data_IF_854208077746
#
_entry.id   IF_854208077746
#
_cell.length_a   1.000
_cell.length_b   1.000
_cell.length_c   1.000
_cell.angle_alpha   90.00
_cell.angle_beta   90.00
_cell.angle_gamma   90.00
#
_symmetry.space_group_name_H-M   'P 1'
#
loop_
_entity.id
_entity.type
_entity.pdbx_description
1 polymer ?
#
# COMPACT_ATOMS: atom_id res chain seq x y z
N UNK A 1 6.43 5.41 10.55
CA UNK A 1 5.79 4.60 9.33
C UNK A 1 4.90 4.00 10.15
N UNK A 2 3.91 3.65 9.49
CA UNK A 2 2.44 2.98 10.19
C UNK A 2 2.16 2.01 9.02
N UNK A 3 2.09 0.79 8.86
CA UNK A 3 1.59 -0.39 8.41
C UNK A 3 0.53 -1.35 8.79
N UNK A 4 -0.87 -1.44 7.72
CA UNK A 4 -1.68 -2.17 8.03
C UNK A 4 -1.62 -3.28 7.06
N UNK A 5 -2.12 -4.99 7.29
CA UNK A 5 -1.99 -5.75 6.36
C UNK A 5 -3.42 -5.95 6.34
N UNK A 6 -3.79 -6.45 5.55
CA UNK A 6 -5.16 -6.90 5.38
C UNK A 6 -4.61 -8.34 4.20
N UNK A 7 -6.04 -9.08 3.91
CA UNK A 7 -5.13 -10.37 3.60
C UNK A 7 -5.05 -10.44 2.25
N UNK A 8 -5.61 -9.16 1.13
CA UNK A 8 -5.53 -9.04 -0.42
C UNK A 8 -4.64 -7.79 -0.72
N UNK A 9 -4.08 -6.99 0.49
CA UNK A 9 -3.52 -5.33 0.08
C UNK A 9 -2.72 -4.87 1.49
N UNK A 10 -2.00 -4.27 1.37
CA UNK A 10 -1.15 -3.20 2.62
C UNK A 10 -1.11 -2.34 2.14
N UNK A 11 -1.92 -1.09 2.88
CA UNK A 11 -1.59 0.42 3.84
C UNK A 11 -0.35 0.68 3.98
N UNK A 12 0.13 1.84 3.32
CA UNK A 12 1.35 2.49 4.16
C UNK A 12 1.32 3.87 4.17
N UNK A 13 1.37 4.40 5.42
CA UNK A 13 1.50 5.58 5.75
C UNK A 13 2.85 5.61 6.49
N UNK A 14 3.38 6.25 5.14
CA UNK A 14 5.01 7.18 4.78
C UNK A 14 5.09 8.52 5.26
N UNK A 15 6.70 9.27 5.43
CA UNK A 15 6.79 10.37 4.93
C UNK A 15 7.75 10.31 3.86
N UNK A 16 7.64 10.71 3.00
CA UNK A 16 8.50 10.48 1.71
C UNK A 16 9.18 12.61 1.68
N UNK A 17 10.35 12.16 1.17
CA UNK A 17 11.01 13.14 1.28
C UNK A 17 10.72 14.00 -0.74
N UNK A 18 10.74 15.27 -0.97
CA UNK A 18 9.72 16.12 -1.90
C UNK A 18 10.73 15.75 -3.08
N UNK A 19 12.24 15.45 -3.00
CA UNK A 19 13.31 15.08 -3.90
C UNK A 19 12.97 13.39 -4.63
N UNK A 20 11.97 12.31 -4.04
CA UNK A 20 11.53 11.52 -4.30
C UNK A 20 10.39 11.67 -5.16
N UNK A 21 10.32 11.13 -6.26
CA UNK A 21 8.73 10.92 -7.07
C UNK A 21 7.97 9.93 -5.90
N UNK A 22 6.60 10.04 -6.02
CA UNK A 22 6.17 9.14 -4.90
C UNK A 22 6.07 7.90 -5.87
N UNK A 23 5.81 7.49 -7.42
CA UNK A 23 5.68 6.74 -8.34
C UNK A 23 7.03 5.90 -8.04
N UNK A 24 8.17 6.77 -7.55
CA UNK A 24 9.61 6.02 -7.88
C UNK A 24 9.46 5.08 -6.55
N UNK A 25 9.38 5.46 -5.67
CA UNK A 25 9.29 4.99 -3.94
C UNK A 25 8.24 3.61 -3.75
N UNK A 26 7.04 3.66 -4.34
CA UNK A 26 6.04 2.97 -4.56
C UNK A 26 6.61 1.36 -5.21
N UNK A 27 7.42 1.92 -6.62
CA UNK A 27 7.51 0.84 -7.53
C UNK A 27 8.62 0.04 -6.39
N UNK A 28 9.88 0.93 -5.40
CA UNK A 28 10.85 0.31 -5.42
C UNK A 28 10.71 -0.52 -3.91
N UNK A 29 9.41 -0.27 -3.37
CA UNK A 29 8.36 -0.84 -2.11
C UNK A 29 8.54 -2.33 -3.09
N UNK A 30 7.12 -2.16 -4.17
CA UNK A 30 7.05 -3.14 -4.52
C UNK A 30 7.98 -4.04 -5.23
N UNK A 31 8.77 -4.07 -5.77
CA UNK A 31 10.12 -5.04 -6.09
C UNK A 31 10.54 -5.41 -5.61
N UNK A 32 11.23 -4.51 -4.30
CA UNK A 32 11.92 -5.39 -2.96
C UNK A 32 11.55 -6.33 -2.55
N UNK A 33 9.78 -5.64 -1.79
CA UNK A 33 9.04 -7.24 -1.42
C UNK A 33 9.03 -8.00 -2.55
N UNK A 34 8.84 -7.81 -3.38
CA UNK A 34 8.51 -9.27 -4.16
C UNK A 34 9.53 -9.90 -4.34
N UNK A 35 10.75 -9.42 -4.20
CA UNK A 35 12.14 -10.08 -4.57
C UNK A 35 12.39 -10.84 -2.94
N UNK A 36 12.23 -10.23 -2.12
CA UNK A 36 12.18 -11.01 -0.50
C UNK A 36 11.39 -11.65 -0.34
N UNK A 37 10.04 -11.41 -0.80
CA UNK A 37 8.94 -12.75 -0.75
C UNK A 37 9.24 -14.08 -1.46
N UNK A 38 9.50 -13.85 -3.15
CA UNK A 38 10.00 -14.72 -3.75
C UNK A 38 11.38 -15.32 -2.81
N UNK A 39 12.14 -15.25 -2.12
CA UNK A 39 13.57 -15.58 -2.00
C UNK A 39 12.98 -16.06 -0.54
N UNK A 40 12.23 -15.91 0.11
CA UNK A 40 11.88 -16.58 1.63
C UNK A 40 10.89 -17.66 1.60
N UNK A 41 9.70 -17.49 0.14
CA UNK A 41 8.93 -18.75 -0.03
C UNK A 41 9.37 -18.85 -0.96
N UNK A 42 10.10 -20.25 -0.94
CA UNK A 42 9.93 -20.83 -2.49
C UNK A 42 8.91 -20.96 -3.33
N UNK A 43 7.82 -21.39 -2.74
CA UNK A 43 6.65 -21.61 -3.05
C UNK A 43 6.21 -20.72 -4.19
N UNK A 44 6.03 -19.53 -3.72
CA UNK A 44 5.66 -18.11 -4.66
C UNK A 44 6.42 -18.68 -5.83
N UNK A 45 7.11 -18.93 -6.45
CA UNK A 45 8.04 -19.01 -7.62
C UNK A 45 7.22 -19.93 -8.55
N UNK A 46 6.57 -20.90 -8.17
CA UNK A 46 5.54 -21.49 -9.01
C UNK A 46 4.30 -21.35 -9.04
N UNK A 47 3.46 -20.43 -7.93
CA UNK A 47 2.60 -19.69 -8.20
C UNK A 47 2.55 -18.28 -8.94
N UNK A 48 3.06 -17.30 -8.73
CA UNK A 48 3.82 -16.36 -9.65
C UNK A 48 5.02 -16.71 -11.28
N UNK A 49 4.29 -17.26 -11.82
CA UNK A 49 5.59 -18.22 -13.06
C UNK A 49 5.65 -17.34 -14.13
N UNK A 50 4.26 -16.75 -14.17
CA UNK A 50 4.02 -16.03 -15.70
C UNK A 50 4.85 -14.59 -15.57
N UNK A 51 5.73 -14.22 -14.55
CA UNK A 51 6.13 -12.87 -14.53
C UNK A 51 5.40 -11.75 -14.02
N UNK A 52 4.22 -11.82 -14.03
CA UNK A 52 3.13 -10.78 -13.60
C UNK A 52 3.15 -10.24 -12.13
N UNK A 53 4.27 -10.75 -11.22
CA UNK A 53 5.14 -10.42 -9.97
C UNK A 53 3.97 -10.69 -9.27
N UNK A 54 4.44 -10.28 -8.25
CA UNK A 54 3.57 -10.17 -6.67
C UNK A 54 2.34 -9.58 -6.70
N UNK A 55 2.42 -8.26 -7.21
CA UNK A 55 1.39 -6.96 -6.47
C UNK A 55 1.10 -6.60 -7.71
N UNK A 56 -0.11 -6.39 -7.88
CA UNK A 56 -0.46 -5.70 -8.90
C UNK A 56 -0.34 -4.56 -9.69
N UNK A 57 -0.58 -4.04 -10.84
CA UNK A 57 0.33 -3.50 -11.68
C UNK A 57 0.32 -1.58 -10.80
N UNK A 58 -1.27 -1.65 -10.54
CA UNK A 58 -1.58 -0.04 -10.35
C UNK A 58 -1.73 -0.04 -8.58
N UNK A 59 -1.50 1.17 -7.72
CA UNK A 59 -1.29 1.15 -6.39
C UNK A 59 -1.83 2.60 -6.50
N UNK A 60 -2.21 2.92 -5.17
CA UNK A 60 -3.28 3.96 -4.47
C UNK A 60 -2.44 5.02 -3.74
N UNK A 61 -2.62 6.42 -3.86
CA UNK A 61 -2.08 7.67 -3.11
C UNK A 61 -2.38 8.32 -2.78
N UNK A 62 -2.93 8.93 -1.51
CA UNK A 62 -3.32 9.94 -0.96
C UNK A 62 -2.25 10.88 -0.44
N UNK A 63 -2.32 12.02 -0.31
CA UNK A 63 -1.19 13.29 0.26
C UNK A 63 -2.12 13.39 1.71
N UNK A 64 -1.64 13.12 2.85
CA UNK A 64 -2.16 13.56 3.79
C UNK A 64 -1.42 14.54 4.29
N UNK A 65 -2.32 15.37 4.56
CA UNK A 65 -1.57 16.71 5.13
C UNK A 65 -1.13 16.94 6.20
N UNK A 66 0.44 17.39 6.65
CA UNK A 66 0.98 17.59 8.03
C UNK A 66 0.41 17.87 9.49
N UNK A 67 -0.85 16.73 9.92
CA UNK A 67 -1.82 17.50 10.96
C UNK A 67 -1.94 15.71 11.19
N UNK A 68 -1.38 15.31 12.47
CA UNK A 68 -2.10 14.10 13.18
C UNK A 68 -3.58 13.71 13.22
N UNK A 69 -4.30 14.68 13.28
CA UNK A 69 -5.20 14.15 13.66
C UNK A 69 -6.61 13.90 12.33
N UNK A 70 -5.29 14.24 10.96
CA UNK A 70 -5.72 13.51 9.77
C UNK A 70 -5.51 12.40 9.74
N UNK A 71 -3.99 12.00 9.83
CA UNK A 71 -3.78 10.77 9.84
C UNK A 71 -4.64 9.92 10.25
N UNK A 72 -4.91 10.48 12.27
CA UNK A 72 -5.57 9.07 12.77
C UNK A 72 -7.09 9.12 12.55
N UNK A 73 -7.99 9.87 11.66
CA UNK A 73 -8.97 9.83 11.26
C UNK A 73 -8.95 9.15 9.85
N UNK A 74 -7.77 9.22 9.10
CA UNK A 74 -8.00 8.49 7.86
C UNK A 74 -7.74 6.84 8.31
N UNK A 75 -6.83 6.48 9.26
CA UNK A 75 -6.49 5.25 10.00
C UNK A 75 -8.07 4.55 9.99
N UNK A 76 -9.04 5.14 11.16
CA UNK A 76 -10.47 5.28 11.69
C UNK A 76 -10.97 4.77 10.40
N UNK A 77 -11.01 5.67 9.50
CA UNK A 77 -11.95 6.12 8.14
C UNK A 77 -12.04 4.82 7.23
N UNK A 78 -10.62 4.13 6.84
CA UNK A 78 -10.46 3.25 6.03
C UNK A 78 -10.58 1.78 7.02
N UNK A 79 -10.64 1.81 7.88
CA UNK A 79 -11.56 0.57 8.92
C UNK A 79 -12.80 0.51 8.53
N UNK A 80 -13.48 1.83 9.03
CA UNK A 80 -14.96 1.81 8.58
C UNK A 80 -15.40 1.84 6.95
N UNK A 81 -14.62 1.68 6.30
CA UNK A 81 -15.21 1.97 4.82
C UNK A 81 -14.95 0.36 4.53
N UNK A 82 -14.02 0.11 4.96
CA UNK A 82 -13.41 -1.48 4.64
C UNK A 82 -14.73 -2.46 5.57
N UNK A 83 -15.52 -1.83 6.46
CA UNK A 83 -16.45 -2.30 7.20
C UNK A 83 -17.85 -2.42 6.68
N UNK A 84 -17.83 -1.55 5.64
CA UNK A 84 -19.08 -1.34 4.68
C UNK A 84 -19.87 -0.64 4.58
N UNK A 85 -19.16 0.69 5.87
CA UNK A 85 -19.94 1.96 6.05
C UNK A 85 -20.14 3.12 5.41
N UNK A 86 -19.17 3.26 4.71
CA UNK A 86 -18.74 4.78 3.98
C UNK A 86 -19.15 4.84 2.32
N UNK A 87 -20.46 5.42 2.31
CA UNK A 87 -21.43 6.18 1.11
C UNK A 87 -19.96 7.43 1.01
N UNK A 88 -19.40 7.32 -0.11
CA UNK A 88 -18.79 8.77 -0.86
C UNK A 88 -19.78 9.63 -1.03
N UNK A 89 -19.93 10.93 -0.06
CA UNK A 89 -20.22 12.13 -1.07
C UNK A 89 -19.40 12.51 -1.52
N UNK A 90 -18.87 12.77 -2.61
CA UNK A 90 -18.03 13.44 -3.76
C UNK A 90 -18.61 14.94 -3.67
N UNK A 91 -17.94 15.94 -3.38
CA UNK A 91 -18.45 17.13 -3.82
C UNK A 91 -17.47 17.52 -5.08
#
# INVERSE_FOLDING_TARGET
MEIAIKEDRIHLVMVIPPKYAVSMVAETIKKNTSRNLKKKFAFLKKVYWDNEGIWRKGYFVSTVGINESIIRKYVEMQEKEESGQAQLEFF
#
